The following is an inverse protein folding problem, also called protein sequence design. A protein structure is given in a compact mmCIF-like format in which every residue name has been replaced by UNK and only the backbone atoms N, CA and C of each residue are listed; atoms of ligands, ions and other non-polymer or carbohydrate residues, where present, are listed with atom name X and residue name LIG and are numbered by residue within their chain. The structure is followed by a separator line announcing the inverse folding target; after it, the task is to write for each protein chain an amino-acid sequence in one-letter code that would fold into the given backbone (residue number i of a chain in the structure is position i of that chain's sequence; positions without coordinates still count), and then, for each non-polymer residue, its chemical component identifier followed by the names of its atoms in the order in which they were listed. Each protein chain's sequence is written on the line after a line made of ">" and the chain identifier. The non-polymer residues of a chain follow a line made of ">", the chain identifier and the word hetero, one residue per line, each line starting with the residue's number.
data_IF_971143909464
#
_entry.id   IF_971143909464
#
_cell.length_a   1.000
_cell.length_b   1.000
_cell.length_c   1.000
_cell.angle_alpha   90.00
_cell.angle_beta   90.00
_cell.angle_gamma   90.00
#
_symmetry.space_group_name_H-M   'P 1'
#
loop_
_entity.id
_entity.type
_entity.pdbx_description
1 polymer ?
#
# COMPACT_ATOMS: atom_id res chain seq x y z
N UNK A 1 -67.20 0.93 -45.41
CA UNK A 1 -67.58 1.31 -43.79
C UNK A 1 -66.53 0.28 -42.95
N UNK A 2 -66.01 1.38 -42.06
CA UNK A 2 -65.74 0.61 -40.48
C UNK A 2 -64.56 0.24 -40.58
N UNK A 3 -63.22 0.69 -40.31
CA UNK A 3 -62.01 0.00 -40.29
C UNK A 3 -61.46 -0.71 -38.50
N UNK A 4 -60.75 -1.18 -38.30
CA UNK A 4 -60.42 -2.11 -37.22
C UNK A 4 -58.93 -1.77 -37.35
N UNK A 5 -58.37 -0.74 -36.45
CA UNK A 5 -56.84 -0.44 -36.21
C UNK A 5 -56.70 -1.76 -35.65
N UNK A 6 -55.91 -2.25 -35.71
CA UNK A 6 -55.33 -3.64 -34.25
C UNK A 6 -53.64 -2.48 -34.15
N UNK A 7 -53.69 -2.05 -33.09
CA UNK A 7 -52.73 -1.54 -32.31
C UNK A 7 -51.74 -2.66 -31.68
N UNK A 8 -50.71 -2.82 -31.90
CA UNK A 8 -49.02 -4.11 -32.17
C UNK A 8 -48.57 -2.72 -30.74
N UNK A 9 -48.94 -3.17 -29.22
CA UNK A 9 -48.23 -2.80 -28.14
C UNK A 9 -46.95 -3.49 -28.41
N UNK A 10 -45.78 -3.06 -29.09
CA UNK A 10 -44.52 -3.69 -28.72
C UNK A 10 -43.95 -3.28 -27.02
N UNK A 11 -43.70 -4.50 -26.10
CA UNK A 11 -43.25 -4.30 -25.19
C UNK A 11 -42.30 -4.45 -25.05
N UNK A 12 -40.77 -3.60 -24.82
CA UNK A 12 -39.58 -3.14 -25.23
C UNK A 12 -38.77 -3.66 -23.50
N UNK A 13 -38.85 -4.85 -23.13
CA UNK A 13 -38.21 -5.82 -22.32
C UNK A 13 -36.73 -4.93 -22.45
N UNK A 14 -35.91 -3.66 -21.57
CA UNK A 14 -35.09 -3.61 -21.68
C UNK A 14 -34.36 -4.24 -20.26
N UNK A 15 -33.55 -5.42 -20.57
CA UNK A 15 -32.60 -5.91 -19.51
C UNK A 15 -31.50 -4.89 -19.30
N UNK A 16 -31.58 -4.29 -18.27
CA UNK A 16 -30.33 -3.56 -17.34
C UNK A 16 -29.50 -5.09 -17.44
N UNK A 17 -28.30 -5.05 -18.25
CA UNK A 17 -27.51 -5.77 -18.26
C UNK A 17 -26.48 -4.67 -16.52
N UNK A 18 -26.18 -4.83 -15.46
CA UNK A 18 -25.61 -4.60 -14.48
C UNK A 18 -24.00 -5.18 -14.49
N UNK A 19 -23.79 -3.63 -15.14
CA UNK A 19 -22.01 -4.12 -15.67
C UNK A 19 -21.63 -4.00 -14.19
N UNK A 20 -21.47 -5.28 -13.46
CA UNK A 20 -20.35 -5.20 -12.05
C UNK A 20 -18.90 -4.58 -12.78
N UNK A 21 -18.69 -2.90 -12.07
CA UNK A 21 -18.00 -2.43 -12.52
C UNK A 21 -17.06 -3.14 -11.61
N UNK A 22 -15.60 -4.25 -12.14
CA UNK A 22 -14.89 -4.94 -11.54
C UNK A 22 -13.78 -2.96 -10.51
N UNK A 23 -13.24 -3.46 -9.28
CA UNK A 23 -13.13 -2.25 -8.86
C UNK A 23 -11.21 -2.32 -9.39
N UNK A 24 -10.76 -1.20 -9.98
CA UNK A 24 -9.33 -1.34 -10.55
C UNK A 24 -8.54 -1.66 -9.46
N UNK A 25 -7.99 -3.00 -9.64
CA UNK A 25 -6.83 -3.54 -8.61
C UNK A 25 -5.90 -2.69 -8.35
N UNK A 26 -5.71 -2.65 -6.97
CA UNK A 26 -4.80 -1.86 -6.36
C UNK A 26 -5.48 -1.29 -5.69
N UNK A 27 -6.43 -0.97 -5.81
CA UNK A 27 -7.10 0.39 -4.56
C UNK A 27 -7.22 0.41 -3.44
N UNK A 28 -7.49 -1.17 -2.91
CA UNK A 28 -7.43 -1.64 -1.20
C UNK A 28 -6.24 -1.98 -0.69
N UNK A 29 -5.36 -1.85 0.46
CA UNK A 29 -4.35 -2.67 0.85
C UNK A 29 -5.04 -4.00 0.62
N UNK A 30 -3.28 -4.67 0.60
CA UNK A 30 -3.19 -6.01 0.92
C UNK A 30 -3.63 -7.19 1.80
N UNK A 31 -4.36 -7.83 2.46
CA UNK A 31 -5.19 -8.62 3.37
C UNK A 31 -3.32 -9.30 4.08
N UNK A 32 -3.28 -8.52 5.48
CA UNK A 32 -2.34 -8.61 6.89
C UNK A 32 -3.01 -9.69 7.79
N UNK A 33 -3.09 -10.69 7.70
CA UNK A 33 -3.36 -11.48 9.06
C UNK A 33 -1.72 -11.49 10.22
N UNK A 34 -1.98 -10.50 11.04
CA UNK A 34 -0.40 -9.97 12.15
C UNK A 34 -0.67 -11.40 12.84
N UNK A 35 0.43 -11.88 12.98
CA UNK A 35 0.72 -13.47 13.59
C UNK A 35 0.26 -14.82 12.95
N UNK A 36 0.23 -14.58 11.60
CA UNK A 36 -0.21 -15.62 10.95
C UNK A 36 0.79 -15.33 9.27
N UNK A 37 0.36 -14.33 8.97
CA UNK A 37 1.05 -13.76 7.29
C UNK A 37 2.32 -14.13 7.22
N UNK A 38 3.03 -14.50 6.28
CA UNK A 38 4.50 -14.34 6.23
C UNK A 38 4.65 -13.63 5.45
N UNK A 39 6.03 -12.93 5.44
CA UNK A 39 6.55 -11.82 4.89
C UNK A 39 7.22 -12.27 3.62
N UNK A 40 6.87 -11.29 2.28
CA UNK A 40 7.41 -12.30 1.34
C UNK A 40 8.58 -12.13 0.74
N UNK A 41 9.03 -11.49 1.90
CA UNK A 41 11.00 -10.97 1.23
C UNK A 41 11.49 -11.87 2.31
N UNK A 42 11.53 -12.17 3.52
CA UNK A 42 12.16 -12.65 4.39
C UNK A 42 11.52 -13.74 5.04
N UNK A 43 10.12 -14.12 5.01
CA UNK A 43 9.71 -15.41 5.55
C UNK A 43 9.19 -15.42 7.15
N UNK A 44 9.64 -14.50 7.49
CA UNK A 44 9.68 -14.08 9.03
C UNK A 44 7.92 -14.13 8.75
N UNK A 45 7.10 -14.49 10.23
CA UNK A 45 5.71 -14.01 10.56
C UNK A 45 5.65 -12.43 10.92
N UNK A 46 4.71 -11.53 9.83
CA UNK A 46 4.22 -10.32 10.20
C UNK A 46 3.59 -10.37 11.42
N UNK A 47 3.98 -9.35 12.43
CA UNK A 47 3.73 -9.28 13.79
C UNK A 47 3.87 -7.72 14.12
N UNK A 48 4.36 -7.07 14.04
CA UNK A 48 4.08 -5.73 14.26
C UNK A 48 3.63 -4.62 12.85
N UNK A 49 2.33 -4.39 13.09
CA UNK A 49 2.03 -3.77 12.31
C UNK A 49 2.38 -2.41 12.04
N UNK A 50 2.77 -1.72 13.11
CA UNK A 50 4.17 -0.13 12.61
C UNK A 50 4.83 -0.04 11.17
N UNK A 51 5.50 -1.26 11.00
CA UNK A 51 6.64 -1.54 9.98
C UNK A 51 5.81 -2.29 8.50
N UNK A 52 4.54 -3.60 9.28
CA UNK A 52 4.13 -3.92 7.97
C UNK A 52 3.52 -2.77 6.66
N UNK A 53 3.86 -3.48 5.72
CA UNK A 53 3.36 -2.77 4.40
C UNK A 53 3.59 -4.20 3.54
N UNK A 54 2.95 -3.33 2.05
CA UNK A 54 2.74 -3.95 0.89
C UNK A 54 2.52 -3.41 -0.41
N UNK A 55 2.04 -4.23 -1.27
CA UNK A 55 1.66 -3.72 -2.70
C UNK A 55 0.52 -4.55 -3.71
N UNK A 56 0.13 -3.78 -4.24
CA UNK A 56 -0.97 -4.70 -5.25
C UNK A 56 -0.97 -4.13 -5.90
N UNK A 57 -0.58 -5.20 -7.22
CA UNK A 57 -0.51 -4.97 -8.86
C UNK A 57 -2.46 -5.17 -9.11
N UNK A 58 -2.37 -4.15 -10.72
CA UNK A 58 -3.60 -4.16 -11.49
C UNK A 58 -4.63 -5.43 -11.38
N UNK A 59 -3.21 -6.68 -11.25
CA UNK A 59 -4.21 -7.72 -11.54
C UNK A 59 -5.05 -8.36 -10.43
N UNK A 60 -4.71 -7.49 -9.13
CA UNK A 60 -5.03 -7.70 -7.94
C UNK A 60 -3.94 -8.84 -6.85
N UNK A 61 -2.72 -9.20 -7.50
CA UNK A 61 -1.69 -9.85 -6.79
C UNK A 61 -1.57 -9.18 -6.17
N UNK A 62 -1.02 -9.70 -4.82
CA UNK A 62 -0.63 -8.95 -4.01
C UNK A 62 0.63 -9.40 -3.18
N UNK A 63 1.89 -8.47 -2.44
CA UNK A 63 2.74 -9.07 -1.72
C UNK A 63 2.91 -7.95 -0.45
N UNK A 64 3.06 -8.69 0.34
CA UNK A 64 3.41 -8.57 2.03
C UNK A 64 4.80 -7.92 2.86
N UNK A 65 5.14 -7.25 3.53
CA UNK A 65 6.86 -7.67 4.28
C UNK A 65 6.41 -6.62 5.48
N UNK A 66 7.24 -7.68 6.49
CA UNK A 66 7.01 -7.34 7.85
C UNK A 66 8.08 -5.93 8.10
N UNK A 67 8.67 -4.90 7.03
CA UNK A 67 10.00 -3.81 7.21
C UNK A 67 9.47 -3.19 5.62
N UNK A 68 9.60 -1.78 5.84
CA UNK A 68 9.24 -0.91 5.00
C UNK A 68 10.50 -0.87 3.56
N UNK A 69 11.95 -1.11 4.54
CA UNK A 69 13.00 -0.96 3.88
C UNK A 69 12.99 -2.00 2.86
N UNK A 70 12.56 -3.60 3.72
CA UNK A 70 13.01 -4.86 2.34
C UNK A 70 11.82 -4.49 1.33
N UNK A 71 10.36 -4.17 1.72
CA UNK A 71 10.04 -3.50 0.58
C UNK A 71 10.26 -2.84 -0.92
N UNK A 72 10.94 -1.61 -0.03
CA UNK A 72 11.32 -0.61 -0.84
C UNK A 72 12.62 -1.38 -1.53
N UNK A 73 13.42 -2.16 -1.40
CA UNK A 73 14.21 -3.53 -2.06
C UNK A 73 13.94 -4.26 -3.05
N UNK A 74 12.85 -4.74 -2.81
CA UNK A 74 12.06 -5.57 -3.51
C UNK A 74 11.72 -4.44 -4.78
N UNK A 75 11.03 -3.77 -4.46
CA UNK A 75 10.30 -3.00 -5.53
C UNK A 75 11.72 -2.17 -6.27
N UNK A 76 12.46 -1.61 -6.26
CA UNK A 76 13.76 -1.50 -6.64
C UNK A 76 14.37 -2.60 -7.63
N UNK A 77 14.62 -3.49 -7.00
CA UNK A 77 14.47 -5.15 -7.99
C UNK A 77 13.82 -5.33 -9.27
N UNK A 78 12.33 -5.37 -8.46
CA UNK A 78 11.52 -5.71 -9.42
C UNK A 78 10.92 -4.85 -10.50
N UNK A 79 10.23 -3.96 -9.94
CA UNK A 79 10.11 -2.67 -11.07
C UNK A 79 8.83 -2.83 -11.45
N UNK A 80 7.98 -3.15 -10.50
CA UNK A 80 6.41 -3.63 -11.01
C UNK A 80 5.87 -1.74 -11.40
N UNK A 81 5.16 -2.11 -12.68
CA UNK A 81 4.84 -1.02 -13.74
C UNK A 81 3.59 -0.12 -13.02
N UNK A 82 2.96 -1.03 -12.63
CA UNK A 82 1.07 -0.81 -12.34
C UNK A 82 1.09 -1.13 -10.44
N UNK A 83 2.02 -1.23 -9.49
CA UNK A 83 2.18 -1.50 -8.15
C UNK A 83 1.62 -0.03 -7.39
N UNK A 84 0.39 -0.39 -6.47
CA UNK A 84 -0.28 0.38 -5.34
C UNK A 84 0.89 0.20 -4.23
N UNK A 85 1.49 1.03 -3.82
CA UNK A 85 2.18 0.77 -2.29
C UNK A 85 1.23 1.21 -1.05
N UNK A 86 1.08 0.56 -0.37
CA UNK A 86 0.82 0.31 1.08
C UNK A 86 1.40 0.44 2.43
N UNK A 87 1.19 1.44 2.98
CA UNK A 87 2.10 0.67 5.03
C UNK A 87 1.27 1.51 5.83
N UNK A 88 2.06 1.25 7.00
CA UNK A 88 1.41 1.51 7.99
C UNK A 88 1.66 2.79 8.55
N UNK A 89 0.47 4.05 8.73
CA UNK A 89 0.88 4.93 9.90
C UNK A 89 1.60 4.54 11.27
N UNK A 90 2.57 4.70 11.63
CA UNK A 90 3.48 4.51 12.64
C UNK A 90 2.67 4.67 14.15
N UNK A 91 2.27 5.54 14.24
CA UNK A 91 1.38 5.91 15.77
C UNK A 91 0.22 5.09 15.61
N UNK A 92 -0.90 5.07 14.36
CA UNK A 92 -2.26 4.94 14.65
C UNK A 92 -2.62 3.09 13.90
N UNK A 93 -1.40 2.87 12.96
CA UNK A 93 -1.51 1.54 12.30
C UNK A 93 -2.87 1.05 11.39
N UNK A 94 -3.14 2.37 11.18
CA UNK A 94 -3.65 2.72 9.72
C UNK A 94 -3.06 2.70 8.69
N UNK A 95 -3.36 1.89 7.14
CA UNK A 95 -3.22 1.90 6.24
C UNK A 95 -3.22 3.05 5.54
N UNK A 96 -1.89 3.30 4.94
CA UNK A 96 -1.99 4.50 4.27
C UNK A 96 -1.21 4.15 2.70
N UNK A 97 -1.58 4.85 1.73
CA UNK A 97 -0.81 5.01 0.66
C UNK A 97 0.47 5.49 0.79
N UNK A 98 2.01 5.04 0.46
CA UNK A 98 3.33 4.92 0.55
C UNK A 98 3.51 6.94 -0.33
N UNK A 99 2.80 6.83 -1.40
CA UNK A 99 3.01 7.88 -2.39
C UNK A 99 2.63 9.10 -1.25
N UNK A 100 1.97 8.95 -0.28
CA UNK A 100 1.07 10.33 0.06
C UNK A 100 2.00 10.33 1.79
N UNK A 101 2.22 9.74 1.69
CA UNK A 101 3.20 9.18 3.34
C UNK A 101 4.25 10.48 3.17
N UNK A 102 4.53 10.30 4.92
CA UNK A 102 6.06 11.14 5.01
C UNK A 102 6.66 10.32 6.13
N UNK A 103 7.80 10.30 5.44
CA UNK A 103 8.67 9.34 6.34
C UNK A 103 9.50 9.73 7.12
N UNK A 104 9.92 9.24 8.08
CA UNK A 104 10.87 9.30 8.95
C UNK A 104 12.07 8.14 9.37
N UNK A 105 13.74 8.22 8.76
CA UNK A 105 14.43 6.82 8.81
C UNK A 105 15.35 7.53 9.59
N UNK A 106 15.60 6.33 10.59
CA UNK A 106 17.38 6.72 12.02
C UNK A 106 17.24 4.91 12.18
N UNK A 107 18.59 4.92 12.31
CA UNK A 107 19.11 3.44 12.45
C UNK A 107 18.94 2.98 13.80
N UNK A 108 18.71 4.02 14.72
CA UNK A 108 17.53 4.02 15.87
C UNK A 108 15.88 3.56 16.35
N UNK A 109 15.46 3.41 15.19
CA UNK A 109 14.04 2.62 14.80
C UNK A 109 14.41 1.14 14.30
N UNK A 110 13.62 0.70 15.55
CA UNK A 110 13.98 -0.67 16.06
C UNK A 110 12.81 -1.82 15.00
N UNK A 111 12.70 -1.60 13.70
CA UNK A 111 11.83 -2.40 12.63
C UNK A 111 12.55 -3.49 12.31
N UNK A 112 11.62 -4.50 11.73
CA UNK A 112 11.95 -6.08 12.50
C UNK A 112 13.01 -6.67 11.39
N UNK A 113 13.36 -5.95 10.04
CA UNK A 113 14.49 -6.74 9.27
C UNK A 113 15.59 -5.23 9.61
N UNK A 114 15.34 -4.20 10.40
CA UNK A 114 16.46 -3.37 10.79
C UNK A 114 16.32 -2.09 9.62
N UNK A 115 15.83 -1.99 8.62
CA UNK A 115 15.25 -1.14 7.93
C UNK A 115 15.17 0.44 8.08
N UNK A 116 14.66 0.64 9.44
CA UNK A 116 14.95 1.91 9.92
C UNK A 116 13.91 2.90 10.25
N UNK A 117 12.79 2.29 8.91
CA UNK A 117 11.99 3.48 8.68
C UNK A 117 10.69 3.10 8.95
N UNK A 118 9.83 4.33 9.37
CA UNK A 118 8.38 4.92 9.85
C UNK A 118 7.49 5.61 8.74
N UNK A 119 6.44 5.21 8.48
CA UNK A 119 5.57 5.93 7.87
C UNK A 119 4.77 7.10 8.37
N UNK A 120 4.21 7.88 8.28
CA UNK A 120 3.02 8.70 8.99
C UNK A 120 2.15 8.94 7.64
N UNK A 121 0.68 9.50 8.40
CA UNK A 121 0.10 9.85 8.01
C UNK A 121 0.19 11.50 7.67
N UNK A 122 0.38 12.24 8.53
CA UNK A 122 0.39 13.70 9.68
C UNK A 122 2.22 14.07 9.14
N UNK A 123 2.29 15.25 8.34
CA UNK A 123 3.61 15.47 8.35
C UNK A 123 4.21 16.12 9.88
N UNK A 124 3.45 16.52 10.91
CA UNK A 124 3.69 17.16 12.04
C UNK A 124 4.25 15.78 13.17
N UNK A 125 3.92 14.81 12.88
CA UNK A 125 4.25 13.65 13.85
C UNK A 125 5.48 13.11 13.49
N UNK A 126 5.73 12.75 11.91
CA UNK A 126 6.45 12.82 11.61
C UNK A 126 8.12 13.47 11.95
N UNK A 127 7.45 14.45 11.82
CA UNK A 127 9.02 15.78 12.03
C UNK A 127 8.84 15.55 13.46
N UNK A 128 8.01 15.41 14.51
CA UNK A 128 8.20 15.11 16.28
C UNK A 128 9.13 13.83 16.05
N UNK A 129 9.15 12.91 15.80
CA UNK A 129 9.92 11.36 15.24
C UNK A 129 11.10 11.73 15.08
N UNK A 130 11.13 12.63 13.64
CA UNK A 130 12.44 12.73 13.08
C UNK A 130 13.48 13.98 14.28
N UNK A 131 12.91 15.04 14.82
CA UNK A 131 13.40 15.52 15.66
C UNK A 131 14.48 15.06 16.90
N UNK A 132 13.33 13.61 17.60
CA UNK A 132 13.86 13.16 18.06
C UNK A 132 15.13 12.21 18.32
N UNK A 133 14.97 11.64 17.26
CA UNK A 133 16.22 10.82 16.13
C UNK A 133 17.49 11.80 15.61
N UNK A 134 17.12 13.21 15.65
CA UNK A 134 17.85 14.20 15.30
C UNK A 134 18.96 13.95 13.71
N UNK A 135 16.88 13.66 12.96
CA UNK A 135 17.09 13.11 11.45
C UNK A 135 15.83 14.26 10.59
N UNK A 136 15.98 13.87 9.69
CA UNK A 136 14.73 14.52 8.58
C UNK A 136 13.55 13.73 7.84
N UNK A 137 12.31 14.41 7.99
CA UNK A 137 11.14 13.81 7.08
C UNK A 137 11.63 13.70 5.72
N UNK A 138 10.97 12.20 5.10
CA UNK A 138 11.39 11.89 3.49
C UNK A 138 10.28 12.03 3.13
N UNK A 139 10.19 12.06 1.32
CA UNK A 139 8.85 11.37 0.62
C UNK A 139 9.42 10.32 0.35
N UNK A 140 7.76 9.54 -0.10
CA UNK A 140 7.86 7.97 -0.88
C UNK A 140 9.50 8.40 -1.73
N UNK A 141 9.47 9.12 -2.69
CA UNK A 141 11.03 9.48 -3.91
C UNK A 141 12.06 8.95 -3.54
N UNK A 142 12.23 9.94 -2.15
CA UNK A 142 13.56 10.13 -1.46
C UNK A 142 13.62 8.72 -0.94
N UNK A 143 12.73 7.88 0.17
CA UNK A 143 12.87 6.49 0.50
C UNK A 143 12.96 5.71 -1.17
N UNK A 144 12.32 5.81 -2.22
CA UNK A 144 13.08 4.93 -2.98
C UNK A 144 14.22 4.84 -3.67
N UNK A 145 15.11 6.21 -3.66
CA UNK A 145 16.38 6.22 -4.03
C UNK A 145 17.16 6.32 -3.20
N UNK A 146 16.42 6.19 -1.57
CA UNK A 146 17.52 5.34 -0.88
C UNK A 146 17.54 3.57 -0.67
N UNK A 147 16.83 2.93 -1.16
CA UNK A 147 17.01 1.84 -1.25
C UNK A 147 17.91 0.89 -1.52
N UNK A 148 18.49 0.06 -1.18
CA UNK A 148 19.73 -0.51 -1.23
C UNK A 148 21.00 0.23 -0.55
N UNK A 149 20.73 1.53 -0.24
CA UNK A 149 21.71 1.65 0.69
C UNK A 149 22.29 1.34 1.73
N UNK A 150 23.26 1.02 2.26
CA UNK A 150 23.79 0.10 3.44
C UNK A 150 23.18 1.11 4.36
N UNK A 151 22.59 0.61 5.37
CA UNK A 151 22.47 1.56 6.79
C UNK A 151 23.79 1.89 7.40
N UNK A 152 24.57 3.03 7.55
CA UNK A 152 25.69 3.48 8.77
C UNK A 152 26.01 3.04 10.14
N UNK A 153 26.46 2.05 10.02
CA UNK A 153 26.53 1.42 11.46
C UNK A 153 25.72 0.46 12.50
N UNK A 154 26.27 -0.79 11.52
CA UNK A 154 26.06 -1.89 11.94
C UNK A 154 27.71 -2.68 11.58
#
# INVERSE_FOLDING_TARGET
>A
MRSLLAALLATALAFATGACAASPGGTQPPDVRYGRSVCDGCGMIISDKRFACGYVLASGASRIFDDIGEMTEELRERRPADATVFVHDYETTEWIRAESAVFVYSGDIRSPMGGGLAAFAGRERAEALATRYATTTMTWEQVMARAGTPVPGH
#
